data_IF_345322586823
#
_entry.id   IF_345322586823
#
_cell.length_a   1.000
_cell.length_b   1.000
_cell.length_c   1.000
_cell.angle_alpha   90.00
_cell.angle_beta   90.00
_cell.angle_gamma   90.00
#
_symmetry.space_group_name_H-M   'P 1'
#
loop_
_entity.id
_entity.type
_entity.pdbx_description
1 polymer ?
#
# COMPACT_ATOMS: atom_id res chain seq x y z
N UNK A 1 -26.50 25.32 5.28
CA UNK A 1 -26.06 25.64 4.27
C UNK A 1 -25.11 26.06 3.68
N UNK A 2 -23.45 25.38 3.55
CA UNK A 2 -22.48 25.74 2.62
C UNK A 2 -22.82 25.43 1.55
N UNK A 3 -22.61 26.11 0.52
CA UNK A 3 -22.01 25.94 -0.93
C UNK A 3 -20.99 25.45 -0.84
N UNK A 4 -21.32 24.15 -2.29
CA UNK A 4 -20.23 22.86 -2.61
C UNK A 4 -20.18 23.94 -3.48
N UNK A 5 -18.73 24.50 -3.31
CA UNK A 5 -17.83 24.66 -4.62
C UNK A 5 -17.84 23.65 -5.89
N UNK A 6 -18.10 23.91 -6.91
CA UNK A 6 -17.64 22.97 -7.70
C UNK A 6 -16.10 22.17 -7.71
N UNK A 7 -16.60 21.45 -7.47
CA UNK A 7 -15.10 20.99 -6.97
C UNK A 7 -14.25 20.37 -7.73
N UNK A 8 -13.33 20.49 -8.04
CA UNK A 8 -11.98 20.25 -8.88
C UNK A 8 -12.28 19.05 -9.23
N UNK A 9 -11.96 18.06 -10.87
CA UNK A 9 -12.29 16.83 -10.55
C UNK A 9 -10.97 15.81 -10.10
N UNK A 10 -11.60 15.47 -9.05
CA UNK A 10 -11.54 14.33 -8.61
C UNK A 10 -11.12 12.93 -9.19
N UNK A 11 -9.96 12.49 -9.04
CA UNK A 11 -9.91 11.59 -10.32
C UNK A 11 -10.42 10.26 -10.28
N UNK A 12 -10.89 9.93 -9.15
CA UNK A 12 -11.55 9.01 -8.98
C UNK A 12 -13.22 8.90 -8.66
N UNK A 13 -13.52 10.28 -9.22
CA UNK A 13 -14.80 10.34 -8.75
C UNK A 13 -15.38 9.41 -9.41
N UNK A 14 -15.89 8.83 -10.52
CA UNK A 14 -16.83 8.17 -10.97
C UNK A 14 -16.53 6.81 -10.66
N UNK A 15 -15.36 6.30 -10.13
CA UNK A 15 -14.79 4.99 -9.77
C UNK A 15 -15.25 4.77 -8.31
N UNK A 16 -15.32 5.90 -7.81
CA UNK A 16 -15.84 5.41 -5.74
C UNK A 16 -17.21 4.82 -5.98
N UNK A 17 -17.54 3.93 -5.58
CA UNK A 17 -18.66 3.24 -5.18
C UNK A 17 -18.57 2.51 -3.74
N UNK A 18 -19.72 2.62 -2.89
CA UNK A 18 -19.99 2.08 -1.60
C UNK A 18 -20.44 0.61 -1.78
N UNK A 19 -20.49 -0.06 -1.12
CA UNK A 19 -20.59 -1.27 -0.84
C UNK A 19 -21.18 -1.75 0.71
N UNK A 20 -21.87 -2.77 0.93
CA UNK A 20 -21.72 -3.37 2.38
C UNK A 20 -21.26 -4.62 2.65
N UNK A 21 -20.12 -5.05 3.20
CA UNK A 21 -19.66 -6.47 3.60
C UNK A 21 -19.40 -6.86 4.88
N UNK A 22 -19.28 -7.95 4.95
CA UNK A 22 -18.48 -9.12 6.29
C UNK A 22 -17.22 -8.94 6.13
N UNK A 23 -16.54 -8.49 7.07
CA UNK A 23 -14.99 -9.08 7.32
C UNK A 23 -15.09 -10.55 7.60
N UNK A 24 -14.19 -11.28 6.44
CA UNK A 24 -13.76 -12.61 6.98
C UNK A 24 -12.68 -12.82 8.42
N UNK A 25 -13.38 -12.97 9.33
CA UNK A 25 -12.18 -12.56 10.33
C UNK A 25 -11.55 -14.28 11.18
N UNK A 26 -12.39 -15.02 9.84
CA UNK A 26 -11.46 -17.00 10.76
C UNK A 26 -10.33 -16.79 10.88
N UNK A 27 -9.97 -17.58 11.92
CA UNK A 27 -8.40 -18.09 12.07
C UNK A 27 -7.58 -18.55 10.96
N UNK A 28 -6.91 -18.00 10.33
CA UNK A 28 -5.66 -18.25 9.23
C UNK A 28 -5.02 -19.36 9.77
N UNK A 29 -4.85 -20.22 11.36
CA UNK A 29 -4.48 -21.69 11.34
C UNK A 29 -5.85 -22.15 11.83
N UNK A 30 -5.78 -23.59 11.89
CA UNK A 30 -6.66 -24.72 12.61
C UNK A 30 -5.52 -24.54 13.86
N UNK A 31 -6.47 -25.35 14.78
CA UNK A 31 -5.91 -26.20 16.06
C UNK A 31 -4.48 -26.95 16.00
N UNK A 32 -4.20 -27.77 15.09
CA UNK A 32 -3.43 -28.32 14.94
C UNK A 32 -2.01 -27.73 13.99
N UNK A 33 -2.32 -26.38 14.09
CA UNK A 33 -1.08 -25.67 13.59
C UNK A 33 -1.17 -25.27 11.99
N UNK A 34 -1.88 -26.08 11.21
CA UNK A 34 -2.25 -26.37 9.70
C UNK A 34 -3.01 -25.02 9.16
N UNK A 35 -2.47 -24.53 7.61
CA UNK A 35 -3.52 -23.56 7.46
C UNK A 35 -5.03 -23.79 7.72
N UNK A 36 -6.03 -22.96 7.79
CA UNK A 36 -7.00 -23.06 7.66
C UNK A 36 -7.98 -22.97 6.20
N UNK A 37 -7.73 -23.73 5.39
CA UNK A 37 -8.00 -23.93 4.18
C UNK A 37 -9.55 -23.53 3.73
N UNK A 38 -10.59 -23.33 5.42
CA UNK A 38 -12.22 -22.68 4.81
C UNK A 38 -11.96 -21.48 4.80
N UNK A 39 -10.80 -20.78 4.89
CA UNK A 39 -10.99 -19.52 5.17
C UNK A 39 -10.61 -18.91 3.74
N UNK A 40 -11.77 -18.39 3.24
CA UNK A 40 -11.97 -17.93 1.46
C UNK A 40 -11.09 -16.68 1.10
N UNK A 41 -10.63 -16.05 2.14
CA UNK A 41 -9.22 -15.17 1.66
C UNK A 41 -7.53 -15.25 2.44
N UNK A 42 -7.44 -16.57 2.43
CA UNK A 42 -6.37 -17.17 2.84
C UNK A 42 -5.04 -16.57 1.90
N UNK A 43 -5.41 -15.98 0.58
CA UNK A 43 -4.34 -15.53 0.03
C UNK A 43 -3.48 -14.68 0.87
N UNK A 44 -3.90 -13.53 1.34
CA UNK A 44 -3.09 -12.66 2.21
C UNK A 44 -2.21 -13.20 3.47
N UNK A 45 -2.14 -14.11 3.89
CA UNK A 45 -2.29 -14.36 5.04
C UNK A 45 -1.57 -15.86 5.26
N UNK A 46 -0.62 -16.02 6.43
CA UNK A 46 0.18 -17.32 6.70
C UNK A 46 1.82 -17.14 6.22
N UNK A 47 2.21 -18.11 5.95
CA UNK A 47 3.39 -18.76 5.63
C UNK A 47 3.87 -18.37 4.12
N UNK A 48 4.92 -17.75 3.41
CA UNK A 48 5.34 -17.98 2.73
C UNK A 48 4.68 -18.79 1.49
N UNK A 49 4.37 -18.76 0.36
CA UNK A 49 3.83 -19.83 -0.64
C UNK A 49 3.88 -18.86 -2.11
N UNK A 50 3.48 -19.76 -3.08
CA UNK A 50 3.27 -19.58 -4.13
C UNK A 50 2.04 -18.49 -4.80
N UNK A 51 1.25 -19.22 -4.04
CA UNK A 51 -0.19 -18.86 -4.02
C UNK A 51 -0.56 -17.29 -3.62
N UNK A 52 0.63 -16.95 -1.94
CA UNK A 52 0.33 -16.03 -1.48
C UNK A 52 1.23 -14.49 -2.10
N UNK A 53 2.26 -15.30 -2.71
CA UNK A 53 3.08 -13.98 -3.56
C UNK A 53 2.30 -13.49 -4.67
N UNK A 54 1.44 -14.51 -5.52
CA UNK A 54 0.67 -13.78 -6.64
C UNK A 54 -0.58 -12.92 -5.96
N UNK A 55 -1.21 -13.38 -4.97
CA UNK A 55 -2.56 -12.60 -4.97
C UNK A 55 -1.63 -11.17 -4.22
N UNK A 56 -0.51 -10.95 -3.37
CA UNK A 56 0.21 -9.64 -3.46
C UNK A 56 0.83 -8.81 -4.14
N UNK A 57 1.11 -9.73 -5.24
CA UNK A 57 1.56 -9.08 -6.60
C UNK A 57 0.40 -8.46 -7.14
N UNK A 58 -0.41 -9.73 -7.60
CA UNK A 58 -1.85 -8.34 -8.28
C UNK A 58 -2.33 -7.80 -7.60
N UNK A 59 -2.43 -7.38 -6.49
CA UNK A 59 -3.28 -6.45 -5.48
C UNK A 59 -2.53 -5.05 -5.74
N UNK A 60 -1.27 -5.11 -5.89
CA UNK A 60 -0.13 -4.26 -6.21
C UNK A 60 0.37 -3.86 -7.65
N UNK A 61 0.35 -4.34 -8.36
CA UNK A 61 0.37 -4.12 -9.66
C UNK A 61 0.04 -2.94 -10.56
N UNK A 62 -1.18 -2.25 -10.29
CA UNK A 62 -1.48 -0.82 -10.51
C UNK A 62 -0.74 0.26 -9.44
N UNK A 63 0.07 0.13 -8.50
CA UNK A 63 0.57 1.24 -7.75
C UNK A 63 0.82 2.41 -7.97
N UNK A 64 1.80 1.75 -8.82
CA UNK A 64 2.24 3.58 -10.03
C UNK A 64 1.12 3.84 -10.92
N UNK A 65 0.71 5.18 -11.24
CA UNK A 65 -0.10 5.27 -11.98
C UNK A 65 0.56 6.84 -12.46
N UNK A 66 -0.36 6.92 -13.78
CA UNK A 66 -0.05 8.33 -14.25
C UNK A 66 -1.09 9.61 -14.09
N UNK A 67 -1.10 10.42 -13.52
CA UNK A 67 -1.87 11.86 -13.61
C UNK A 67 -1.32 12.77 -14.58
N UNK A 68 -2.50 13.70 -15.15
CA UNK A 68 -2.29 14.37 -15.76
C UNK A 68 -2.38 16.11 -14.78
N UNK A 69 -1.29 17.11 -15.56
CA UNK A 69 -0.87 18.28 -15.04
C UNK A 69 -2.01 18.56 -13.93
N UNK A 70 -3.71 19.07 -14.90
CA UNK A 70 -4.46 19.68 -14.54
C UNK A 70 -5.40 18.40 -13.46
N UNK A 71 -4.87 17.78 -13.62
CA UNK A 71 -5.15 16.66 -12.20
C UNK A 71 -4.35 16.92 -10.98
N UNK A 72 -3.11 17.47 -10.77
CA UNK A 72 -2.52 17.92 -9.90
C UNK A 72 -2.96 17.93 -8.31
N UNK A 73 -3.78 18.70 -8.26
CA UNK A 73 -4.90 19.80 -7.17
C UNK A 73 -3.64 20.55 -6.71
N UNK A 74 -3.49 20.06 -5.41
CA UNK A 74 -2.58 21.02 -4.38
C UNK A 74 -0.79 21.06 -4.50
N UNK A 75 -1.05 19.89 -5.58
CA UNK A 75 0.46 20.16 -6.07
C UNK A 75 1.04 20.80 -7.18
N UNK A 76 0.29 21.27 -7.70
CA UNK A 76 0.46 22.13 -9.40
C UNK A 76 1.60 22.81 -8.53
N UNK A 77 2.79 22.97 -9.71
CA UNK A 77 3.64 23.99 -9.83
C UNK A 77 4.98 23.33 -8.81
N UNK A 78 4.76 22.43 -7.97
CA UNK A 78 6.14 21.63 -7.12
C UNK A 78 6.80 20.69 -8.69
N UNK A 79 8.08 21.63 -8.61
CA UNK A 79 9.60 21.39 -9.45
C UNK A 79 9.89 20.05 -9.28
N UNK A 80 9.58 19.12 -8.08
CA UNK A 80 10.35 18.22 -7.76
C UNK A 80 9.29 16.69 -7.91
N UNK A 81 7.92 16.96 -8.56
CA UNK A 81 7.31 16.33 -9.01
C UNK A 81 7.79 15.31 -10.41
N UNK A 82 7.81 13.94 -10.24
CA UNK A 82 8.60 13.15 -11.34
C UNK A 82 7.30 13.38 -12.29
N UNK A 83 7.67 14.36 -13.42
CA UNK A 83 7.08 14.29 -14.58
C UNK A 83 7.68 13.12 -15.98
N UNK A 84 7.20 12.45 -16.46
CA UNK A 84 7.72 10.81 -17.79
C UNK A 84 7.98 12.22 -18.17
N UNK A 85 9.40 11.42 -19.06
CA UNK A 85 10.24 11.87 -19.96
C UNK A 85 9.23 12.20 -21.43
N UNK A 86 8.38 11.03 -22.09
CA UNK A 86 7.46 11.37 -23.14
C UNK A 86 6.12 12.06 -22.87
N UNK A 87 6.52 13.05 -22.03
CA UNK A 87 5.02 14.16 -21.52
C UNK A 87 3.73 12.91 -21.48
N UNK A 88 4.07 11.93 -20.84
CA UNK A 88 2.48 11.38 -20.73
C UNK A 88 1.98 11.32 -19.50
N UNK A 89 2.16 12.10 -18.66
CA UNK A 89 1.78 13.06 -17.45
C UNK A 89 2.77 12.74 -16.40
N UNK A 90 2.41 12.60 -14.87
CA UNK A 90 3.06 12.68 -13.94
C UNK A 90 2.90 11.28 -12.90
N UNK A 91 4.02 11.07 -12.36
CA UNK A 91 4.22 9.55 -11.85
C UNK A 91 3.45 9.77 -10.05
N UNK A 92 2.67 9.30 -10.18
CA UNK A 92 2.15 9.42 -8.51
C UNK A 92 1.39 7.57 -8.12
N UNK A 93 1.31 7.44 -6.63
CA UNK A 93 0.66 6.33 -6.38
C UNK A 93 -0.26 7.27 -5.34
N UNK A 94 -1.37 6.07 -5.48
CA UNK A 94 -2.67 6.47 -4.46
C UNK A 94 -2.21 5.87 -2.86
N UNK A 95 -3.37 6.86 -1.92
CA UNK A 95 -2.73 5.94 -0.43
C UNK A 95 -3.10 4.83 -0.12
N UNK A 96 -4.35 4.46 -0.58
CA UNK A 96 -4.91 2.88 -0.69
C UNK A 96 -3.96 1.96 -1.45
N UNK A 97 -3.01 2.19 -2.16
CA UNK A 97 -1.94 1.43 -2.81
C UNK A 97 -0.56 1.36 -1.54
N UNK A 98 -0.69 2.77 -1.51
CA UNK A 98 0.34 2.99 -0.02
C UNK A 98 -0.04 1.68 1.52
N UNK A 99 -1.05 1.86 1.84
CA UNK A 99 -1.18 1.10 2.91
C UNK A 99 -1.35 -0.35 2.48
N UNK A 100 -1.48 -0.80 1.66
CA UNK A 100 -1.19 -1.97 1.15
C UNK A 100 -0.15 -3.05 0.54
N UNK A 101 0.16 -1.77 0.44
CA UNK A 101 2.17 -2.12 0.59
C UNK A 101 3.09 -2.11 2.27
N UNK A 102 2.51 -1.44 2.90
CA UNK A 102 2.88 -1.27 3.89
C UNK A 102 2.29 -2.45 4.55
N UNK A 103 1.22 -3.30 4.16
CA UNK A 103 0.47 -4.80 4.89
C UNK A 103 1.29 -5.74 4.80
N UNK A 104 1.75 -5.17 2.93
CA UNK A 104 2.66 -6.64 2.72
C UNK A 104 3.93 -6.36 3.26
N UNK A 105 4.62 -4.96 3.57
CA UNK A 105 5.90 -5.11 4.60
C UNK A 105 5.97 -5.67 5.57
N UNK A 106 4.68 -5.79 6.09
CA UNK A 106 4.98 -6.05 7.73
C UNK A 106 4.42 -7.84 7.53
N UNK A 107 3.98 -8.35 7.05
CA UNK A 107 4.03 -9.96 6.77
C UNK A 107 5.25 -10.09 5.87
N UNK A 108 5.51 -9.74 5.19
CA UNK A 108 7.45 -9.73 5.37
C UNK A 108 8.38 -9.32 6.33
N UNK A 109 7.70 -8.74 7.10
CA UNK A 109 8.71 -8.72 8.52
C UNK A 109 8.94 -9.69 9.20
N UNK A 110 7.21 -10.19 9.49
CA UNK A 110 6.75 -11.16 10.52
C UNK A 110 7.61 -12.99 9.65
N UNK A 111 8.00 -12.80 8.45
CA UNK A 111 8.75 -13.90 7.82
C UNK A 111 10.28 -13.60 7.41
N UNK A 112 10.76 -12.44 8.36
CA UNK A 112 11.91 -11.93 7.82
C UNK A 112 13.13 -12.92 7.29
N UNK A 113 13.16 -14.24 8.67
CA UNK A 113 13.90 -15.35 8.03
C UNK A 113 13.76 -15.64 6.55
N UNK A 114 12.57 -15.50 5.73
CA UNK A 114 12.63 -16.40 4.63
C UNK A 114 12.81 -15.30 3.11
N UNK A 115 12.29 -13.81 3.79
CA UNK A 115 12.11 -12.89 2.82
C UNK A 115 13.57 -11.87 2.54
N UNK A 116 14.37 -11.91 4.03
CA UNK A 116 15.32 -11.16 4.71
C UNK A 116 16.50 -11.85 4.85
N UNK A 117 16.82 -13.32 4.89
CA UNK A 117 17.16 -13.95 4.97
C UNK A 117 19.16 -13.04 4.71
N UNK A 118 20.45 -13.41 6.06
CA UNK A 118 21.49 -12.83 5.22
C UNK A 118 21.51 -11.03 5.44
N UNK A 119 20.64 -10.62 5.99
CA UNK A 119 21.02 -9.31 6.10
C UNK A 119 22.19 -8.96 6.92
N UNK A 120 22.99 -7.76 7.15
CA UNK A 120 23.58 -6.85 7.51
C UNK A 120 23.17 -6.47 8.52
N UNK A 121 23.56 -5.96 10.16
CA UNK A 121 22.78 -5.39 10.96
C UNK A 121 22.77 -4.08 10.58
N UNK A 122 22.59 -3.35 9.76
CA UNK A 122 22.70 -2.22 9.11
C UNK A 122 21.34 -2.20 8.33
N UNK A 123 21.45 -3.34 7.25
CA UNK A 123 20.21 -3.54 6.86
C UNK A 123 19.05 -4.28 7.43
N UNK A 124 19.46 -4.47 8.45
CA UNK A 124 18.52 -5.28 9.47
C UNK A 124 17.36 -4.26 10.03
N UNK A 125 18.34 -2.90 10.58
CA UNK A 125 18.11 -1.68 11.05
C UNK A 125 17.52 -0.89 10.37
N UNK A 126 17.79 -0.81 8.94
CA UNK A 126 16.89 -0.18 7.95
C UNK A 126 15.49 -0.40 7.76
N UNK A 127 15.92 -2.06 7.53
CA UNK A 127 14.09 -2.47 7.51
C UNK A 127 13.61 -2.66 8.60
N UNK A 128 13.90 -2.29 9.99
CA UNK A 128 13.42 -2.21 11.35
C UNK A 128 12.57 -0.70 11.09
N UNK A 129 13.44 0.28 10.78
CA UNK A 129 13.43 1.83 10.63
C UNK A 129 12.29 2.11 9.36
N UNK A 130 11.96 1.67 8.32
CA UNK A 130 10.73 1.43 7.32
C UNK A 130 9.80 0.72 8.16
N UNK A 131 10.34 -0.23 8.45
CA UNK A 131 8.86 -1.27 8.86
C UNK A 131 8.09 -0.17 10.25
N UNK A 132 8.68 0.53 10.75
CA UNK A 132 7.71 1.61 11.97
C UNK A 132 7.57 2.80 10.77
N UNK A 133 8.35 3.34 10.05
CA UNK A 133 7.39 4.07 9.41
C UNK A 133 5.86 3.71 8.79
N UNK A 134 6.35 2.67 8.12
CA UNK A 134 4.83 2.06 7.57
C UNK A 134 4.11 1.53 8.54
N UNK A 135 4.29 1.12 10.03
CA UNK A 135 2.99 0.96 10.91
C UNK A 135 2.36 2.68 11.62
N UNK A 136 3.43 3.64 11.43
CA UNK A 136 2.77 4.61 12.21
C UNK A 136 2.35 5.40 10.56
N UNK A 137 2.70 4.98 9.51
CA UNK A 137 1.83 5.81 8.94
C UNK A 137 0.23 5.06 8.47
N UNK A 138 0.41 3.42 8.29
CA UNK A 138 -0.95 3.16 8.60
C UNK A 138 -1.78 3.07 9.70
N UNK A 139 -1.20 3.32 10.67
CA UNK A 139 -2.21 3.58 11.88
C UNK A 139 -2.95 4.94 11.79
N UNK A 140 -2.07 6.24 11.22
CA UNK A 140 -2.64 7.58 10.74
C UNK A 140 -3.71 7.47 9.79
N UNK A 141 -3.43 6.40 8.52
CA UNK A 141 -4.20 5.86 7.65
C UNK A 141 -5.73 5.49 7.91
N UNK A 142 -5.61 4.31 9.15
CA UNK A 142 -6.86 3.63 9.81
C UNK A 142 -7.75 5.04 10.22
N UNK A 143 -7.12 5.71 10.92
CA UNK A 143 -8.03 6.90 12.39
C UNK A 143 -8.40 7.95 10.63
N UNK A 144 -7.76 8.37 9.82
CA UNK A 144 -8.20 8.70 8.42
C UNK A 144 -9.59 8.03 8.56
N UNK A 145 -9.61 6.90 7.99
CA UNK A 145 -10.61 5.96 7.22
C UNK A 145 -11.02 5.49 8.83
N UNK A 146 -12.00 5.85 9.75
CA UNK A 146 -12.56 5.80 10.83
C UNK A 146 -13.95 4.76 10.61
N UNK A 147 -13.83 3.60 10.71
CA UNK A 147 -15.07 2.75 10.44
C UNK A 147 -15.44 2.56 11.91
N UNK A 148 -16.81 3.00 12.01
CA UNK A 148 -17.80 2.90 13.21
C UNK A 148 -18.64 1.79 13.48
N UNK A 149 -18.09 0.75 12.83
CA UNK A 149 -19.32 -0.32 13.04
C UNK A 149 -18.40 -0.44 14.82
N UNK A 150 -19.69 -1.61 15.03
CA UNK A 150 -19.40 -1.70 16.44
C UNK A 150 -19.19 -2.96 16.13
N UNK A 151 -18.04 -3.94 17.18
CA UNK A 151 -17.63 -4.92 17.62
C UNK A 151 -17.84 -5.36 18.18
N UNK A 152 -19.22 -6.49 18.88
CA UNK A 152 -19.91 -6.60 20.44
C UNK A 152 -18.60 -7.40 20.92
N UNK A 153 -18.24 -7.08 22.37
CA UNK A 153 -17.92 -7.61 23.50
C UNK A 153 -18.79 -8.93 23.82
N UNK A 154 -18.97 -10.22 24.14
CA UNK A 154 -19.75 -11.11 24.59
C UNK A 154 -18.99 -12.37 25.66
N UNK A 155 -19.87 -12.95 26.56
CA UNK A 155 -19.57 -13.73 27.12
C UNK A 155 -19.29 -15.47 25.96
N UNK A 156 -18.35 -16.36 25.87
CA UNK A 156 -18.55 -17.52 25.19
C UNK A 156 -18.62 -18.69 26.12
N UNK A 157 -19.36 -19.88 26.03
CA UNK A 157 -19.37 -21.25 27.10
C UNK A 157 -18.01 -21.89 26.77
N UNK A 158 -17.06 -21.36 26.17
CA UNK A 158 -16.02 -22.51 25.80
C UNK A 158 -14.48 -21.74 26.56
N UNK A 159 -14.53 -20.69 26.97
CA UNK A 159 -13.67 -19.46 27.80
C UNK A 159 -13.98 -18.61 28.81
N UNK A 160 -13.36 -18.37 30.42
CA UNK A 160 -13.85 -17.56 31.36
C UNK A 160 -13.97 -16.10 30.97
N UNK A 161 -13.38 -15.82 29.70
CA UNK A 161 -13.22 -14.37 29.72
C UNK A 161 -13.63 -13.72 28.85
N UNK A 162 -14.47 -12.44 28.36
CA UNK A 162 -14.99 -11.93 27.33
C UNK A 162 -14.14 -12.20 25.87
N UNK A 163 -15.14 -12.84 24.71
CA UNK A 163 -14.51 -12.32 24.03
C UNK A 163 -15.41 -11.69 22.58
N UNK A 164 -14.59 -10.74 21.62
CA UNK A 164 -14.60 -10.22 20.23
C UNK A 164 -15.07 -10.78 19.53
N UNK A 165 -16.10 -10.81 18.58
CA UNK A 165 -16.15 -11.04 17.30
C UNK A 165 -16.87 -10.27 15.85
N UNK A 166 -15.95 -9.77 15.50
CA UNK A 166 -16.57 -9.24 14.36
C UNK A 166 -17.95 -9.63 13.85
N UNK A 167 -19.04 -9.16 13.94
CA UNK A 167 -20.01 -9.55 13.10
C UNK A 167 -21.01 -7.95 12.69
N UNK A 168 -19.76 -7.31 12.44
CA UNK A 168 -20.27 -6.22 11.85
C UNK A 168 -20.54 -6.00 10.29
N UNK A 169 -21.62 -5.08 9.87
CA UNK A 169 -21.62 -4.98 7.83
C UNK A 169 -20.60 -3.76 8.22
N UNK A 170 -19.75 -3.37 7.90
CA UNK A 170 -18.80 -2.37 7.42
C UNK A 170 -19.35 -1.91 5.83
N UNK A 171 -19.56 -0.23 5.99
CA UNK A 171 -19.20 0.34 4.69
C UNK A 171 -18.09 0.31 4.09
N UNK A 172 -17.72 -0.38 2.60
CA UNK A 172 -16.52 -0.36 2.10
C UNK A 172 -16.21 0.25 0.64
N UNK A 173 -15.56 0.64 0.66
CA UNK A 173 -15.90 1.42 -1.22
C UNK A 173 -15.51 -0.51 -2.08
N UNK A 174 -15.74 -0.04 -2.95
CA UNK A 174 -15.95 -1.49 -3.98
C UNK A 174 -14.59 -1.66 -4.90
N UNK A 175 -13.88 -2.52 -4.68
CA UNK A 175 -12.29 -2.42 -4.89
C UNK A 175 -11.93 -2.35 -6.66
N UNK A 176 -13.06 -3.85 -7.41
CA UNK A 176 -12.77 -3.56 -8.96
C UNK A 176 -12.85 -1.84 -9.36
N UNK A 177 -13.66 -1.00 -9.52
CA UNK A 177 -13.73 -0.06 -10.27
C UNK A 177 -13.01 1.09 -10.07
N UNK A 178 -12.16 0.92 -8.49
CA UNK A 178 -10.73 1.77 -8.43
C UNK A 178 -9.74 1.16 -9.01
N UNK A 179 -9.49 -0.22 -9.09
CA UNK A 179 -8.58 -0.96 -9.23
C UNK A 179 -8.53 -0.90 -11.35
N UNK A 180 -9.55 -1.18 -11.33
CA UNK A 180 -9.73 -0.98 -12.93
C UNK A 180 -9.77 0.44 -13.42
N UNK A 181 -9.57 1.48 -12.93
CA UNK A 181 -9.17 2.72 -13.44
C UNK A 181 -7.59 2.51 -13.25
N UNK A 182 -7.42 2.53 -11.80
CA UNK A 182 -5.49 2.69 -11.91
C UNK A 182 -5.24 2.06 -13.18
N UNK A 183 -5.35 0.48 -13.83
CA UNK A 183 -4.75 0.20 -14.39
C UNK A 183 -4.63 0.33 -15.79
N UNK A 184 -5.89 1.65 -16.32
CA UNK A 184 -6.02 1.94 -17.10
C UNK A 184 -4.93 3.43 -17.18
N UNK A 185 -4.15 3.47 -16.14
CA UNK A 185 -3.02 4.70 -16.34
C UNK A 185 -2.15 3.91 -15.74
N UNK A 186 -1.75 2.72 -15.34
CA UNK A 186 -0.71 2.06 -14.89
C UNK A 186 0.79 1.98 -15.72
N UNK A 187 1.73 1.68 -15.06
CA UNK A 187 3.06 2.02 -16.38
C UNK A 187 4.11 0.72 -15.27
N UNK A 188 4.57 1.03 -16.22
CA UNK A 188 6.29 0.32 -15.75
C UNK A 188 7.36 1.58 -15.07
N UNK A 189 7.47 2.09 -13.94
CA UNK A 189 8.39 2.53 -13.76
C UNK A 189 9.96 2.19 -13.74
N UNK A 190 10.03 1.04 -13.98
CA UNK A 190 11.67 0.35 -14.59
C UNK A 190 11.58 0.80 -16.11
N UNK A 191 11.03 1.03 -17.00
CA UNK A 191 10.33 1.35 -17.85
C UNK A 191 12.17 2.19 -18.27
N UNK A 192 13.21 1.91 -19.00
CA UNK A 192 14.26 2.52 -18.90
C UNK A 192 14.19 3.64 -19.84
N UNK A 193 14.84 5.28 -19.23
CA UNK A 193 14.75 6.44 -19.53
C UNK A 193 13.57 7.20 -19.65
N UNK A 194 12.40 6.60 -18.94
CA UNK A 194 11.16 6.97 -18.27
C UNK A 194 11.23 7.75 -17.16
N UNK A 195 12.23 7.46 -16.37
CA UNK A 195 11.99 8.64 -15.16
C UNK A 195 13.26 8.96 -15.61
N UNK A 196 14.04 10.42 -15.49
CA UNK A 196 14.80 11.37 -15.69
C UNK A 196 15.11 12.22 -14.43
N UNK A 197 16.61 11.91 -13.22
CA UNK A 197 16.19 13.11 -12.94
C UNK A 197 16.99 13.88 -12.91
N UNK A 198 16.72 15.36 -12.06
CA UNK A 198 16.88 16.58 -12.77
C UNK A 198 18.43 16.43 -13.34
N UNK A 199 19.11 16.59 -12.10
CA UNK A 199 20.40 16.47 -11.63
C UNK A 199 21.48 15.12 -12.25
N UNK A 200 20.78 13.69 -11.78
CA UNK A 200 21.78 12.80 -12.03
C UNK A 200 21.27 11.84 -13.24
N UNK A 201 20.64 12.04 -14.39
CA UNK A 201 20.13 11.78 -15.43
C UNK A 201 19.06 10.49 -15.26
N UNK A 202 18.85 9.52 -16.35
CA UNK A 202 18.16 7.97 -16.35
C UNK A 202 19.05 7.25 -14.81
N UNK A 203 18.07 7.35 -13.36
CA UNK A 203 18.28 6.37 -13.12
C UNK A 203 19.14 4.71 -13.04
N UNK A 204 18.53 4.38 -14.19
CA UNK A 204 18.53 3.09 -14.58
C UNK A 204 19.82 2.61 -15.58
N UNK A 205 20.70 3.93 -16.05
CA UNK A 205 21.83 3.86 -16.84
C UNK A 205 22.96 2.61 -16.63
N UNK A 206 23.22 2.78 -15.14
CA UNK A 206 23.96 2.01 -14.53
C UNK A 206 24.59 1.19 -13.74
N UNK A 207 23.11 0.37 -14.06
CA UNK A 207 22.68 -1.33 -12.86
C UNK A 207 22.63 -0.64 -11.28
N UNK A 208 23.04 0.26 -10.91
CA UNK A 208 23.13 0.91 -9.74
C UNK A 208 21.69 1.22 -8.82
N UNK A 209 20.82 0.15 -8.77
CA UNK A 209 19.78 0.02 -7.73
C UNK A 209 18.30 0.11 -8.42
N UNK A 210 17.54 -0.99 -9.24
CA UNK A 210 16.39 -0.15 -9.80
C UNK A 210 14.98 -0.30 -8.50
N UNK A 211 15.15 0.70 -7.59
CA UNK A 211 14.21 1.19 -6.46
C UNK A 211 12.74 1.64 -6.86
N UNK A 212 11.92 0.87 -7.20
CA UNK A 212 10.64 1.79 -7.46
C UNK A 212 9.67 1.01 -6.36
N UNK A 213 9.48 2.06 -5.53
CA UNK A 213 8.87 1.89 -4.21
C UNK A 213 10.08 2.88 -3.29
N UNK A 214 9.16 4.00 -2.85
CA UNK A 214 9.78 4.84 -1.86
C UNK A 214 10.61 4.03 -0.79
N UNK A 215 12.00 4.52 -0.53
CA UNK A 215 12.84 4.17 0.00
C UNK A 215 13.79 2.49 -1.00
N UNK A 216 14.71 2.82 -1.35
CA UNK A 216 15.79 1.69 -1.77
C UNK A 216 16.33 1.11 -0.21
N UNK A 217 16.45 0.38 0.03
CA UNK A 217 17.33 -0.34 1.29
C UNK A 217 18.59 0.11 1.15
N UNK A 218 19.68 0.73 0.37
CA UNK A 218 20.47 1.83 0.53
C UNK A 218 20.99 3.34 0.18
N UNK A 219 20.90 3.41 1.06
CA UNK A 219 21.15 4.42 1.43
C UNK A 219 20.91 5.60 2.79
N UNK A 220 21.71 5.62 3.43
CA UNK A 220 22.12 6.21 4.88
C UNK A 220 21.93 7.51 5.16
N UNK A 221 20.30 7.79 4.68
CA UNK A 221 19.52 9.13 4.45
C UNK A 221 18.46 8.79 5.67
N UNK A 222 17.77 9.36 6.48
CA UNK A 222 16.95 9.26 7.14
C UNK A 222 15.56 8.26 6.33
N UNK A 223 15.73 7.32 6.92
CA UNK A 223 14.51 5.93 5.65
C UNK A 223 13.43 6.43 6.47
N UNK A 224 12.74 6.99 5.43
CA UNK A 224 11.13 7.44 5.11
C UNK A 224 10.99 9.18 5.74
N UNK A 225 12.18 9.96 6.06
CA UNK A 225 11.54 11.29 5.58
C UNK A 225 12.35 11.76 4.74
N UNK A 226 11.78 13.13 4.34
CA UNK A 226 12.30 14.29 3.54
C UNK A 226 14.07 13.67 3.33
N UNK A 227 14.47 13.67 2.05
CA UNK A 227 16.02 13.07 1.37
C UNK A 227 16.36 14.60 1.46
N UNK A 228 16.11 15.88 1.49
CA UNK A 228 16.76 16.60 1.85
C UNK A 228 15.98 17.81 0.58
N UNK A 229 16.28 19.00 0.47
CA UNK A 229 15.31 19.88 -0.16
C UNK A 229 15.09 19.50 -1.73
N UNK A 230 13.65 19.85 -2.30
CA UNK A 230 13.29 19.46 -3.58
C UNK A 230 13.90 20.14 -4.65
N UNK A 231 14.31 18.85 -5.59
CA UNK A 231 15.32 19.80 -7.23
C UNK A 231 14.05 20.17 -7.94
#
# INVERSE_FOLDING_TARGET
MRLLTCGRPAIFRDSIHFETRYFNVRSVYSSDGTLNRNKSNLDFSGPPRPELEEAWNNILDYQNFRVQEYELGEFKGQKSLIKLSDDSGYYMTVAVQHALHCVQRLHRYMYKDHYHAGLSDEDAFALKQHTEHCLDWLRQYVQCNADTTLIPIRWAASVPGPVSKDWGKHQCVAWEPIVDFMASRAFDPLQPGLLVHPTFGNPYANDEGAHTGAVGLHGGGLYGGDQGPDV
#
